data_IF_947480458598
#
_entry.id   IF_947480458598
#
_cell.length_a   1.000
_cell.length_b   1.000
_cell.length_c   1.000
_cell.angle_alpha   90.00
_cell.angle_beta   90.00
_cell.angle_gamma   90.00
#
_symmetry.space_group_name_H-M   'P 1'
#
loop_
_entity.id
_entity.type
_entity.pdbx_description
1 polymer ?
#
# COMPACT_ATOMS: atom_id res chain seq x y z
N UNK A 1 6.31 -0.12 18.02
CA UNK A 1 7.16 0.95 19.08
C UNK A 1 6.03 2.06 18.99
N UNK A 2 5.52 2.47 20.19
CA UNK A 2 4.71 3.37 20.67
C UNK A 2 4.92 4.71 20.19
N UNK A 3 4.26 5.67 19.54
CA UNK A 3 4.47 6.98 19.14
C UNK A 3 3.84 7.74 20.11
N UNK A 4 4.44 8.89 20.24
CA UNK A 4 3.71 9.96 21.27
C UNK A 4 3.56 11.46 20.76
N UNK A 5 2.35 12.04 20.19
CA UNK A 5 1.90 12.99 19.77
C UNK A 5 1.45 14.10 20.74
N UNK A 6 1.56 15.17 20.16
CA UNK A 6 1.12 16.59 20.57
C UNK A 6 -0.69 16.60 20.59
N UNK A 7 -1.21 16.17 21.54
CA UNK A 7 -2.76 16.65 21.22
C UNK A 7 -2.96 17.78 20.55
N UNK A 8 -2.96 19.07 21.24
CA UNK A 8 -3.06 20.23 19.88
C UNK A 8 -2.68 20.09 18.32
N UNK A 9 -1.84 19.19 18.01
CA UNK A 9 -1.16 19.50 17.07
C UNK A 9 -1.93 18.28 15.90
N UNK A 10 -2.16 16.99 17.05
CA UNK A 10 -3.29 15.94 16.13
C UNK A 10 -4.53 16.30 15.76
N UNK A 11 -5.29 17.55 16.95
CA UNK A 11 -6.73 18.12 17.28
C UNK A 11 -6.40 19.45 15.23
N UNK A 12 -5.55 19.67 15.18
CA UNK A 12 -5.17 20.35 14.05
C UNK A 12 -4.74 19.69 12.50
N UNK A 13 -4.26 18.57 12.87
CA UNK A 13 -4.28 18.16 12.00
C UNK A 13 -5.44 17.27 11.25
N UNK A 14 -6.16 16.53 12.13
CA UNK A 14 -7.32 15.92 11.58
C UNK A 14 -8.77 17.02 11.77
N UNK A 15 -8.60 18.07 12.11
CA UNK A 15 -9.18 19.13 11.90
C UNK A 15 -9.18 19.85 10.28
N UNK A 16 -8.13 19.89 9.88
CA UNK A 16 -7.86 20.07 8.24
C UNK A 16 -7.96 19.10 8.02
N UNK A 17 -8.10 17.90 7.65
CA UNK A 17 -8.22 16.83 6.99
C UNK A 17 -9.39 16.22 6.90
N UNK A 18 -10.06 16.27 7.76
CA UNK A 18 -11.53 15.84 7.99
C UNK A 18 -12.58 17.66 7.45
N UNK A 19 -12.37 18.66 7.31
CA UNK A 19 -12.90 19.61 7.28
C UNK A 19 -12.22 20.61 6.53
N UNK A 20 -11.59 20.38 5.73
CA UNK A 20 -10.93 21.17 4.70
C UNK A 20 -10.45 20.43 3.54
N UNK A 21 -10.06 19.08 3.56
CA UNK A 21 -9.90 18.07 2.54
C UNK A 21 -11.49 17.78 2.13
N UNK A 22 -11.97 16.89 3.28
CA UNK A 22 -13.07 16.26 3.57
C UNK A 22 -14.37 16.80 3.13
N UNK A 23 -14.38 18.22 3.57
CA UNK A 23 -15.40 19.03 3.60
C UNK A 23 -16.66 18.35 4.59
N UNK A 24 -16.17 17.61 5.24
CA UNK A 24 -17.14 16.98 7.04
C UNK A 24 -17.71 18.54 7.41
N UNK A 25 -19.12 17.61 7.11
CA UNK A 25 -20.11 18.93 8.33
C UNK A 25 -21.05 17.78 8.82
N UNK A 26 -21.97 18.82 9.94
CA UNK A 26 -23.12 17.62 10.48
C UNK A 26 -23.50 16.71 9.94
N UNK A 27 -23.74 17.14 8.58
CA UNK A 27 -25.05 16.10 7.91
C UNK A 27 -24.17 14.86 7.06
N UNK A 28 -23.08 14.67 7.21
CA UNK A 28 -22.27 13.89 6.82
C UNK A 28 -22.68 12.54 8.30
N UNK A 29 -22.66 11.62 7.47
CA UNK A 29 -22.22 10.11 8.12
C UNK A 29 -20.93 9.36 8.00
N UNK A 30 -20.05 9.06 8.91
CA UNK A 30 -18.46 8.90 8.51
C UNK A 30 -18.50 7.11 8.90
N UNK A 31 -17.89 6.61 8.02
CA UNK A 31 -17.67 5.02 8.20
C UNK A 31 -16.44 4.98 7.65
N UNK A 32 -15.69 4.41 8.48
CA UNK A 32 -14.27 3.80 8.28
C UNK A 32 -13.95 2.27 8.54
N UNK A 33 -14.11 1.59 7.55
CA UNK A 33 -13.27 0.48 8.08
C UNK A 33 -12.13 0.10 8.65
N UNK A 34 -12.44 -0.54 10.05
CA UNK A 34 -10.64 -0.05 10.47
C UNK A 34 -11.44 -0.80 11.93
N UNK A 35 -10.04 -1.82 12.68
CA UNK A 35 -10.30 -1.79 14.37
C UNK A 35 -9.78 -0.68 14.92
N UNK A 36 -10.26 -1.12 16.34
CA UNK A 36 -8.92 -0.05 17.32
C UNK A 36 -7.73 -0.43 17.66
N UNK A 37 -7.11 -1.29 17.05
CA UNK A 37 -5.86 -1.61 16.97
C UNK A 37 -4.78 -1.27 15.66
N UNK A 38 -5.99 -0.44 14.66
CA UNK A 38 -5.23 0.42 13.56
C UNK A 38 -5.13 2.06 13.49
N UNK A 39 -4.39 2.57 13.01
CA UNK A 39 -3.90 3.90 12.69
C UNK A 39 -5.42 4.76 12.48
N UNK A 40 -6.22 4.23 11.86
CA UNK A 40 -7.25 4.35 10.77
C UNK A 40 -8.76 5.04 11.92
N UNK A 41 -8.35 4.31 12.86
CA UNK A 41 -9.09 4.44 14.06
C UNK A 41 -9.26 5.72 15.08
N UNK A 42 -8.12 6.17 15.35
CA UNK A 42 -7.88 7.54 15.55
C UNK A 42 -7.86 8.56 14.77
N UNK A 43 -8.08 8.47 13.08
CA UNK A 43 -8.77 9.32 12.04
C UNK A 43 -9.76 9.24 12.00
N UNK A 44 -10.34 8.05 12.05
CA UNK A 44 -12.25 8.07 11.87
C UNK A 44 -13.02 8.81 13.26
N UNK A 45 -12.28 9.17 14.62
CA UNK A 45 -12.43 9.78 15.55
C UNK A 45 -12.19 11.32 15.23
N UNK A 46 -11.20 11.30 14.32
CA UNK A 46 -11.17 13.02 14.06
C UNK A 46 -12.32 13.51 13.48
N UNK A 47 -12.94 12.77 12.92
CA UNK A 47 -14.38 12.75 12.05
C UNK A 47 -15.87 13.92 13.34
N UNK A 48 -15.77 13.58 14.08
CA UNK A 48 -16.34 13.98 15.29
C UNK A 48 -16.09 15.24 15.92
N UNK A 49 -14.60 16.12 15.10
CA UNK A 49 -14.43 16.99 15.46
C UNK A 49 -15.02 18.43 14.13
N UNK A 50 -16.08 17.63 13.27
CA UNK A 50 -16.95 18.26 12.37
C UNK A 50 -18.55 18.08 12.76
N UNK A 51 -18.86 17.10 13.86
CA UNK A 51 -19.90 17.12 14.57
C UNK A 51 -20.30 15.83 13.74
N UNK A 52 -19.86 15.77 13.03
CA UNK A 52 -20.68 13.79 12.56
C UNK A 52 -20.55 12.91 13.03
N UNK A 53 -22.01 12.08 13.00
CA UNK A 53 -21.72 10.58 13.40
C UNK A 53 -20.97 9.75 12.84
N UNK A 54 -20.31 8.81 13.34
CA UNK A 54 -19.37 7.70 13.43
C UNK A 54 -20.04 6.15 13.37
N UNK A 55 -19.90 5.75 12.15
CA UNK A 55 -20.32 4.18 12.32
C UNK A 55 -19.16 3.52 12.23
N UNK A 56 -19.60 2.74 13.46
CA UNK A 56 -18.52 1.69 14.19
C UNK A 56 -19.28 -0.12 13.82
N UNK A 57 -18.01 -0.78 13.19
CA UNK A 57 -18.28 -1.69 12.57
C UNK A 57 -17.61 -2.81 12.98
N UNK A 58 -18.28 -4.01 13.85
CA UNK A 58 -17.34 -4.92 14.41
C UNK A 58 -17.30 -6.40 13.88
N UNK A 59 -17.14 -6.58 12.91
CA UNK A 59 -17.42 -7.96 11.91
C UNK A 59 -16.48 -8.17 10.67
N UNK A 60 -16.48 -9.39 9.64
CA UNK A 60 -16.10 -9.46 8.36
C UNK A 60 -16.55 -8.17 7.96
N UNK A 61 -15.81 -7.33 6.85
CA UNK A 61 -16.30 -6.54 6.03
C UNK A 61 -16.49 -7.60 4.88
N UNK A 62 -16.29 -8.67 4.33
CA UNK A 62 -16.41 -9.01 3.22
C UNK A 62 -17.41 -10.45 2.68
N UNK A 63 -18.07 -11.20 4.45
CA UNK A 63 -19.29 -11.75 4.80
C UNK A 63 -20.46 -11.31 5.58
N UNK A 64 -21.75 -11.25 5.24
CA UNK A 64 -21.95 -11.87 3.94
C UNK A 64 -21.37 -10.28 3.03
N UNK A 65 -21.24 -11.29 1.59
CA UNK A 65 -20.61 -10.02 0.80
C UNK A 65 -21.90 -8.95 0.42
N UNK A 66 -21.35 -8.08 0.43
CA UNK A 66 -22.48 -6.92 0.30
C UNK A 66 -22.46 -6.46 2.04
N UNK A 67 -22.29 -6.41 2.74
CA UNK A 67 -22.36 -6.48 4.68
C UNK A 67 -22.71 -4.72 4.66
N UNK A 68 -21.51 -4.27 3.96
CA UNK A 68 -20.68 -2.97 4.27
C UNK A 68 -22.07 -1.95 3.65
N UNK A 69 -22.34 -2.40 2.55
CA UNK A 69 -23.33 -1.55 1.71
C UNK A 69 -24.60 -1.48 1.83
N UNK A 70 -25.07 -2.67 2.64
CA UNK A 70 -26.62 -2.68 3.60
C UNK A 70 -26.48 -2.01 4.66
N UNK A 71 -25.36 -2.01 5.34
CA UNK A 71 -25.15 -1.22 6.51
C UNK A 71 -24.79 0.52 6.13
N UNK A 72 -24.14 0.68 4.91
CA UNK A 72 -24.04 2.62 4.49
C UNK A 72 -25.78 2.75 3.76
N UNK A 73 -26.00 1.57 2.90
CA UNK A 73 -27.59 2.46 3.06
C UNK A 73 -28.42 2.52 4.19
N UNK A 74 -28.38 1.55 5.09
CA UNK A 74 -29.33 1.61 6.79
C UNK A 74 -29.05 2.57 7.37
N UNK A 75 -27.93 3.18 7.57
CA UNK A 75 -27.75 3.98 8.35
C UNK A 75 -27.20 5.14 8.13
N UNK A 76 -27.10 5.53 6.60
CA UNK A 76 -27.34 6.78 5.71
C UNK A 76 -25.61 6.98 5.31
N UNK A 77 -24.33 6.20 5.60
CA UNK A 77 -23.12 6.63 5.44
C UNK A 77 -23.02 7.74 3.75
N UNK A 78 -22.52 8.96 4.34
CA UNK A 78 -22.09 9.37 3.40
C UNK A 78 -20.75 9.51 2.88
N UNK A 79 -19.96 9.08 4.05
CA UNK A 79 -18.18 9.00 3.67
C UNK A 79 -17.77 8.05 3.74
N UNK A 80 -17.77 7.25 2.89
CA UNK A 80 -17.74 5.43 3.13
C UNK A 80 -16.15 5.19 3.09
N UNK A 81 -15.45 4.62 3.88
CA UNK A 81 -13.90 4.56 4.47
C UNK A 81 -13.91 3.62 4.18
N UNK A 82 -12.30 2.77 3.46
CA UNK A 82 -11.95 1.16 3.23
C UNK A 82 -10.48 1.62 2.69
N UNK A 83 -10.27 -0.03 2.01
CA UNK A 83 -9.01 -0.48 1.91
C UNK A 83 -9.07 -0.73 0.25
N UNK A 84 -8.01 -0.48 -0.58
CA UNK A 84 -7.79 -0.93 -2.36
C UNK A 84 -8.09 -2.43 -2.09
N UNK A 85 -7.89 -3.14 -1.09
CA UNK A 85 -7.94 -4.68 -1.16
C UNK A 85 -9.15 -5.04 -0.85
N UNK A 86 -10.07 -4.60 0.07
CA UNK A 86 -11.87 -4.58 0.07
C UNK A 86 -11.87 -4.36 -1.39
N UNK A 87 -11.58 -3.29 -1.79
CA UNK A 87 -12.33 -2.68 -3.58
C UNK A 87 -11.65 -4.09 -4.37
N UNK A 88 -10.82 -4.61 -4.34
CA UNK A 88 -10.22 -5.61 -5.28
C UNK A 88 -11.15 -7.05 -4.57
N UNK A 89 -10.82 -7.26 -3.58
CA UNK A 89 -12.30 -8.55 -3.32
C UNK A 89 -13.27 -8.47 -3.46
N UNK A 90 -13.88 -7.17 -3.65
CA UNK A 90 -15.57 -7.09 -4.39
C UNK A 90 -15.48 -6.86 -5.41
N UNK A 91 -14.71 -6.09 -6.37
CA UNK A 91 -14.53 -6.44 -8.11
C UNK A 91 -14.52 -7.90 -8.19
N UNK A 92 -13.08 -8.98 -8.03
CA UNK A 92 -13.36 -10.40 -8.15
C UNK A 92 -14.37 -11.09 -7.96
N UNK A 93 -15.32 -10.63 -7.19
CA UNK A 93 -16.83 -11.37 -6.61
C UNK A 93 -17.94 -11.18 -7.14
N UNK A 94 -17.66 -9.81 -8.52
CA UNK A 94 -18.11 -9.13 -9.32
C UNK A 94 -19.86 -8.43 -8.43
N UNK A 95 -20.02 -8.12 -7.11
CA UNK A 95 -20.64 -7.68 -6.88
C UNK A 95 -20.91 -6.41 -6.92
N UNK A 96 -21.89 -6.04 -7.05
CA UNK A 96 -22.51 -4.70 -6.85
C UNK A 96 -23.94 -4.58 -6.68
N UNK A 97 -24.19 -3.50 -5.34
CA UNK A 97 -25.34 -3.40 -4.62
C UNK A 97 -26.43 -2.94 -5.59
N UNK A 98 -26.61 -3.15 -6.83
CA UNK A 98 -28.23 -2.70 -7.42
C UNK A 98 -29.20 -2.34 -6.83
N UNK A 99 -29.57 -3.08 -6.31
CA UNK A 99 -30.92 -3.04 -5.21
C UNK A 99 -30.73 -1.67 -4.26
N UNK A 100 -29.92 -1.42 -4.11
CA UNK A 100 -29.19 -0.46 -2.54
C UNK A 100 -29.18 0.81 -3.48
N UNK A 101 -28.89 0.82 -4.69
CA UNK A 101 -28.55 2.42 -5.57
C UNK A 101 -28.98 3.82 -5.01
N UNK A 102 -30.90 3.55 -4.91
CA UNK A 102 -31.46 4.71 -4.63
C UNK A 102 -31.37 5.21 -3.12
N UNK A 103 -31.06 3.69 -2.23
CA UNK A 103 -31.00 3.60 -0.80
C UNK A 103 -29.36 4.77 -0.09
N UNK A 104 -28.51 4.49 -1.05
CA UNK A 104 -26.93 4.91 -1.19
C UNK A 104 -27.41 6.46 -0.89
N UNK A 105 -26.36 6.99 -0.16
CA UNK A 105 -26.20 8.16 0.73
C UNK A 105 -24.76 8.43 0.19
N UNK A 106 -23.86 8.00 -0.25
CA UNK A 106 -22.69 8.12 -0.27
C UNK A 106 -22.15 9.15 -1.36
N UNK A 107 -21.59 10.14 -0.41
CA UNK A 107 -20.65 11.25 -2.04
C UNK A 107 -19.42 11.14 -2.18
N UNK A 108 -18.58 10.44 -1.32
CA UNK A 108 -16.96 9.96 -1.11
C UNK A 108 -16.94 8.52 -0.75
N UNK A 109 -16.33 8.03 -1.87
CA UNK A 109 -15.06 6.49 -1.34
C UNK A 109 -13.93 7.12 -0.84
N UNK A 110 -13.21 6.69 0.60
CA UNK A 110 -11.93 6.88 0.66
C UNK A 110 -10.91 5.60 0.90
N UNK A 111 -9.89 5.61 -0.01
CA UNK A 111 -9.15 4.56 0.04
C UNK A 111 -8.02 4.71 0.68
N UNK A 112 -7.19 3.52 1.68
CA UNK A 112 -6.00 3.34 2.05
C UNK A 112 -5.41 2.35 2.27
N UNK A 113 -4.29 2.73 2.98
CA UNK A 113 -3.47 0.91 3.20
C UNK A 113 -2.54 0.39 2.14
N UNK A 114 -2.78 0.82 0.96
CA UNK A 114 -2.27 0.26 -0.33
C UNK A 114 -2.89 1.05 -1.42
N UNK A 115 -2.07 1.36 -2.45
CA UNK A 115 -2.28 2.15 -3.29
C UNK A 115 -3.40 0.92 -4.35
N UNK A 116 -4.23 2.30 -4.53
CA UNK A 116 -5.18 2.19 -5.01
C UNK A 116 -4.71 2.15 -6.60
N UNK A 117 -5.30 1.08 -7.57
CA UNK A 117 -5.32 0.96 -9.09
C UNK A 117 -6.19 1.90 -9.80
N UNK A 118 -6.06 2.40 -10.49
CA UNK A 118 -6.59 2.89 -11.63
C UNK A 118 -7.80 2.23 -11.97
N UNK A 119 -8.21 1.27 -12.38
CA UNK A 119 -9.57 0.43 -12.54
C UNK A 119 -10.33 0.72 -11.78
N UNK A 120 -9.64 0.50 -10.65
CA UNK A 120 -11.21 0.72 -9.33
C UNK A 120 -11.60 1.86 -8.95
N UNK A 121 -11.33 2.63 -9.82
CA UNK A 121 -11.96 3.81 -9.63
C UNK A 121 -13.24 4.16 -10.39
N UNK A 122 -13.21 3.35 -11.38
CA UNK A 122 -14.82 3.40 -12.05
C UNK A 122 -15.49 2.28 -11.58
N UNK A 123 -14.60 1.23 -10.66
CA UNK A 123 -15.28 -0.10 -10.48
C UNK A 123 -16.34 0.67 -8.54
N UNK A 124 -15.33 1.18 -7.90
CA UNK A 124 -16.17 2.39 -6.82
C UNK A 124 -17.52 2.86 -7.30
N UNK A 125 -17.13 4.06 -8.28
CA UNK A 125 -18.99 4.19 -8.60
C UNK A 125 -19.86 3.30 -9.51
N UNK A 126 -19.81 2.45 -9.69
CA UNK A 126 -20.79 1.30 -9.93
C UNK A 126 -20.70 1.08 -8.87
N UNK A 127 -19.79 0.61 -7.41
CA UNK A 127 -20.63 0.01 -6.17
C UNK A 127 -21.95 1.31 -5.91
N UNK A 128 -21.75 2.48 -6.10
CA UNK A 128 -22.85 3.74 -5.90
C UNK A 128 -23.75 4.02 -6.37
N UNK A 129 -24.01 3.28 -8.16
CA UNK A 129 -24.59 3.60 -9.16
C UNK A 129 -24.73 5.33 -9.65
N UNK A 130 -23.41 5.95 -9.35
CA UNK A 130 -23.45 7.75 -9.67
C UNK A 130 -22.06 8.07 -9.77
N UNK A 131 -21.69 8.65 -10.45
CA UNK A 131 -20.30 9.65 -9.76
C UNK A 131 -19.87 10.24 -8.22
N UNK A 132 -19.03 9.51 -7.51
CA UNK A 132 -18.84 9.53 -6.25
C UNK A 132 -17.41 10.37 -6.59
N UNK A 133 -17.15 10.81 -5.57
CA UNK A 133 -15.70 11.08 -5.47
C UNK A 133 -15.08 10.04 -5.14
N UNK A 134 -13.69 9.55 -5.45
CA UNK A 134 -12.95 8.36 -4.84
C UNK A 134 -11.80 8.91 -4.61
N UNK A 135 -11.09 9.30 -3.42
CA UNK A 135 -10.14 9.34 -2.69
C UNK A 135 -9.31 8.50 -2.06
N UNK A 136 -8.13 8.45 -2.79
CA UNK A 136 -6.83 7.74 -2.08
C UNK A 136 -5.84 8.49 -1.44
N UNK A 137 -6.27 7.79 -0.46
CA UNK A 137 -5.46 8.47 0.75
C UNK A 137 -3.75 7.74 1.09
N UNK A 138 -2.59 8.62 1.17
CA UNK A 138 -1.24 8.35 1.83
C UNK A 138 -0.43 8.82 2.91
N UNK A 139 0.00 8.17 3.89
CA UNK A 139 0.52 8.60 4.86
C UNK A 139 1.01 7.15 6.03
N UNK A 140 0.99 7.58 6.83
CA UNK A 140 1.11 6.56 7.86
C UNK A 140 0.76 6.24 9.33
N UNK A 141 1.20 5.48 10.10
CA UNK A 141 0.90 5.19 11.46
C UNK A 141 1.82 5.83 12.37
N UNK A 142 3.04 6.67 11.70
CA UNK A 142 4.03 7.18 12.27
C UNK A 142 3.87 8.86 12.40
N UNK A 143 2.64 9.23 11.67
CA UNK A 143 1.87 10.82 11.98
C UNK A 143 0.81 10.42 12.57
N UNK A 144 0.12 9.69 12.23
CA UNK A 144 -1.39 8.99 12.63
C UNK A 144 -1.80 10.03 11.18
N UNK A 145 -1.51 10.45 10.34
CA UNK A 145 -2.32 11.47 9.50
C UNK A 145 -1.64 10.94 8.00
N UNK A 146 -1.83 12.05 7.01
CA UNK A 146 -1.73 11.90 5.64
C UNK A 146 -0.74 12.67 5.28
N UNK A 147 0.17 12.65 4.37
CA UNK A 147 0.65 13.58 3.28
C UNK A 147 0.32 13.97 1.84
N UNK A 148 -0.28 13.08 1.64
CA UNK A 148 -1.68 13.70 0.36
C UNK A 148 -3.06 12.42 0.28
N UNK A 149 -3.98 13.34 0.22
CA UNK A 149 -5.36 12.92 0.06
C UNK A 149 -5.83 13.28 -1.13
N UNK A 150 -7.49 12.88 -0.82
CA UNK A 150 -8.56 13.74 -1.68
C UNK A 150 -9.06 15.31 -0.92
N UNK A 151 -9.50 15.99 -1.59
CA UNK A 151 -9.98 16.87 -1.91
C UNK A 151 -11.11 17.59 -2.75
N UNK A 152 -12.36 17.47 -1.93
CA UNK A 152 -14.25 17.31 -2.60
C UNK A 152 -13.61 18.53 -3.74
N UNK A 153 -13.08 19.63 -3.62
CA UNK A 153 -12.68 21.03 -4.58
C UNK A 153 -11.89 20.86 -5.93
N UNK A 154 -11.28 19.63 -6.04
CA UNK A 154 -10.44 18.87 -7.51
C UNK A 154 -10.90 17.94 -7.94
N UNK A 155 -10.51 17.89 -9.33
CA UNK A 155 -10.48 16.65 -10.12
C UNK A 155 -10.04 15.32 -9.48
N UNK A 156 -10.41 14.35 -9.33
CA UNK A 156 -9.57 12.86 -9.63
C UNK A 156 -9.29 12.21 -10.69
N UNK A 157 -8.07 12.34 -10.64
CA UNK A 157 -7.07 11.30 -11.61
C UNK A 157 -7.00 9.57 -10.90
N UNK A 158 -7.55 9.29 -11.49
CA UNK A 158 -7.40 7.37 -11.56
C UNK A 158 -5.63 7.09 -11.60
N UNK A 159 -5.65 6.49 -10.08
CA UNK A 159 -4.46 6.39 -9.62
C UNK A 159 -3.71 7.26 -9.15
N UNK A 160 -4.15 8.29 -8.89
CA UNK A 160 -3.11 9.15 -8.02
C UNK A 160 -3.71 9.75 -6.57
N UNK A 161 -3.05 10.03 -5.67
CA UNK A 161 -3.67 10.95 -4.76
C UNK A 161 -3.90 12.59 -5.08
N UNK A 162 -5.11 12.94 -5.09
CA UNK A 162 -5.21 14.09 -5.25
C UNK A 162 -4.52 15.62 -5.29
N UNK A 163 -4.27 15.76 -4.13
CA UNK A 163 -3.14 16.99 -3.58
C UNK A 163 -2.36 16.37 -2.49
N UNK A 164 -1.44 16.96 -2.07
CA UNK A 164 -0.62 17.37 -1.35
C UNK A 164 -1.16 18.07 0.46
N UNK A 165 -1.20 17.86 1.27
CA UNK A 165 -1.40 17.47 2.57
C UNK A 165 -1.94 18.89 2.96
N UNK A 166 -2.40 20.27 3.35
CA UNK A 166 -2.43 21.24 3.79
C UNK A 166 -1.68 21.08 4.88
N UNK A 167 -0.82 22.19 4.72
CA UNK A 167 0.50 22.50 6.12
C UNK A 167 1.35 21.12 6.07
N UNK A 168 1.53 20.92 5.49
CA UNK A 168 2.85 19.70 4.91
C UNK A 168 3.68 19.77 4.02
N UNK A 169 4.58 20.39 4.22
CA UNK A 169 5.93 20.87 2.81
C UNK A 169 6.06 19.47 2.33
N UNK A 170 5.48 18.94 1.69
CA UNK A 170 5.70 17.42 1.02
C UNK A 170 6.32 17.66 -0.40
N UNK A 171 7.70 17.01 -0.61
CA UNK A 171 8.31 16.82 -1.55
C UNK A 171 9.19 15.30 -2.13
N UNK A 172 9.68 15.69 -2.79
CA UNK A 172 10.14 13.97 -3.77
C UNK A 172 11.46 14.37 -3.68
N UNK A 173 12.24 13.25 -3.44
CA UNK A 173 14.01 13.26 -3.38
C UNK A 173 14.66 12.54 -4.05
N UNK A 174 15.60 12.91 -5.05
CA UNK A 174 16.47 12.04 -5.35
C UNK A 174 17.17 11.43 -3.98
N UNK A 175 18.51 10.14 -4.10
CA UNK A 175 19.74 9.77 -3.41
C UNK A 175 20.28 11.26 -2.35
N UNK A 176 20.30 12.06 -3.30
CA UNK A 176 21.45 13.04 -2.79
C UNK A 176 20.70 14.17 -1.93
N UNK A 177 19.34 14.38 -1.71
CA UNK A 177 18.78 15.31 -0.86
C UNK A 177 18.21 16.14 -1.86
N UNK A 178 17.97 16.09 -2.62
CA UNK A 178 16.95 17.31 -3.72
C UNK A 178 16.15 17.23 -4.39
N UNK A 179 15.37 17.80 -4.35
CA UNK A 179 13.97 17.79 -5.22
C UNK A 179 14.12 17.34 -6.71
N UNK A 180 13.23 16.33 -7.46
CA UNK A 180 13.10 16.00 -8.20
C UNK A 180 11.98 16.68 -8.87
N UNK A 181 12.13 16.84 -10.67
CA UNK A 181 10.91 16.71 -11.15
C UNK A 181 9.88 16.52 -10.94
N UNK A 182 8.63 16.61 -11.42
CA UNK A 182 7.18 16.01 -12.24
C UNK A 182 7.46 14.64 -12.60
N UNK A 183 7.28 14.03 -12.38
CA UNK A 183 7.25 12.86 -13.45
C UNK A 183 8.59 11.72 -13.00
N UNK A 184 9.26 12.20 -11.87
CA UNK A 184 10.05 11.55 -11.54
C UNK A 184 10.19 10.67 -10.13
N UNK A 185 10.55 9.64 -10.14
CA UNK A 185 10.72 9.14 -9.08
C UNK A 185 11.32 9.18 -7.96
N UNK A 186 11.09 9.03 -6.48
CA UNK A 186 12.01 9.60 -5.71
C UNK A 186 11.22 9.52 -4.15
N UNK A 187 11.98 9.66 -2.97
CA UNK A 187 11.65 9.39 -2.00
C UNK A 187 10.35 10.65 -0.87
N UNK A 188 9.35 9.64 -0.58
CA UNK A 188 8.76 10.92 0.09
C UNK A 188 9.43 11.63 1.49
N UNK A 189 9.35 12.97 1.38
CA UNK A 189 9.93 13.27 2.03
C UNK A 189 8.72 14.82 2.97
N UNK A 190 8.82 14.97 3.76
CA UNK A 190 8.59 16.34 4.33
C UNK A 190 9.35 16.98 4.85
N UNK A 191 9.84 18.60 4.29
CA UNK A 191 10.61 19.33 4.38
C UNK A 191 10.65 20.22 5.95
N UNK A 192 9.39 20.86 6.15
CA UNK A 192 9.09 21.45 7.64
C UNK A 192 8.44 20.56 8.15
N UNK A 193 8.43 21.15 9.49
CA UNK A 193 7.41 20.32 10.66
C UNK A 193 6.62 20.66 10.90
N UNK A 194 5.47 19.20 10.94
CA UNK A 194 3.89 19.58 10.63
C UNK A 194 3.27 19.57 11.87
N UNK A 195 2.16 19.95 12.30
CA UNK A 195 1.26 19.50 13.46
C UNK A 195 1.42 18.19 14.06
N UNK A 196 1.12 17.05 13.08
CA UNK A 196 0.82 15.90 13.66
C UNK A 196 2.70 15.78 13.62
N UNK A 197 3.43 15.75 13.71
CA UNK A 197 4.71 15.35 13.47
C UNK A 197 5.09 14.79 14.85
N UNK A 198 5.03 13.65 15.39
CA UNK A 198 5.59 12.70 16.60
C UNK A 198 6.65 13.51 17.18
N UNK A 199 6.47 13.76 18.56
CA UNK A 199 7.50 14.38 19.40
C UNK A 199 8.31 12.90 20.04
N UNK A 200 8.37 12.19 19.72
CA UNK A 200 9.49 10.78 20.10
C UNK A 200 8.73 9.63 20.29
N UNK A 201 9.22 8.42 20.77
CA UNK A 201 8.63 6.82 20.56
C UNK A 201 8.73 6.93 22.76
N UNK A 202 7.75 6.66 23.23
CA UNK A 202 7.15 6.03 24.60
C UNK A 202 8.63 5.59 25.00
N UNK A 203 8.83 6.07 26.25
CA UNK A 203 10.22 5.10 26.64
C UNK A 203 11.17 4.69 26.02
N UNK A 204 11.68 5.73 25.15
CA UNK A 204 12.86 5.39 24.33
C UNK A 204 13.72 6.11 24.24
N UNK A 205 15.05 6.38 23.70
CA UNK A 205 15.95 7.50 23.53
C UNK A 205 15.42 8.12 22.52
N UNK A 206 16.05 9.58 22.12
CA UNK A 206 15.51 10.52 21.19
C UNK A 206 16.44 9.94 19.72
N UNK A 207 17.40 9.12 20.04
CA UNK A 207 18.53 8.92 19.31
C UNK A 207 17.31 7.82 18.14
N UNK A 208 16.69 6.95 18.62
CA UNK A 208 15.75 6.12 17.83
C UNK A 208 15.10 6.88 16.88
N UNK A 209 14.18 7.40 17.47
CA UNK A 209 13.07 8.58 16.98
C UNK A 209 14.22 9.53 15.38
N UNK A 210 15.61 10.03 15.93
CA UNK A 210 16.26 10.65 14.77
C UNK A 210 16.68 9.60 13.48
N UNK A 211 17.08 8.75 14.37
CA UNK A 211 17.63 7.20 13.07
C UNK A 211 16.59 6.92 12.39
N UNK A 212 14.80 7.22 12.65
CA UNK A 212 13.64 6.70 12.24
C UNK A 212 13.57 7.48 10.92
N UNK A 213 13.79 8.75 10.94
CA UNK A 213 13.13 9.76 10.26
C UNK A 213 14.01 11.09 9.75
N UNK A 214 15.17 10.76 10.15
CA UNK A 214 16.48 12.05 9.71
C UNK A 214 17.52 11.43 9.27
N UNK A 215 18.00 10.26 9.22
CA UNK A 215 19.59 9.71 9.06
C UNK A 215 19.83 9.87 7.44
N UNK A 216 18.44 9.70 6.56
CA UNK A 216 18.78 9.31 5.24
C UNK A 216 18.86 11.03 4.49
N UNK A 217 17.98 11.62 5.15
CA UNK A 217 18.43 13.67 4.58
C UNK A 217 17.90 14.18 6.28
N UNK A 218 19.36 14.57 6.34
CA UNK A 218 19.44 15.33 7.79
C UNK A 218 19.01 16.87 7.63
N UNK A 219 17.85 16.63 8.73
CA UNK A 219 16.95 18.02 9.28
C UNK A 219 15.53 17.86 8.45
N UNK A 220 15.00 16.77 7.48
CA UNK A 220 14.44 16.26 6.81
C UNK A 220 13.02 15.31 6.89
N UNK A 221 11.98 15.59 7.14
CA UNK A 221 11.67 13.81 7.55
C UNK A 221 11.22 13.18 6.69
N UNK A 222 11.88 11.43 6.79
CA UNK A 222 11.94 11.17 5.49
C UNK A 222 10.75 9.80 6.16
N UNK A 223 9.91 9.40 4.97
CA UNK A 223 8.80 8.72 5.37
C UNK A 223 9.38 7.03 4.59
N UNK A 224 9.57 6.85 3.86
CA UNK A 224 10.71 5.82 3.47
C UNK A 224 9.32 5.09 2.29
N UNK A 225 8.73 5.90 1.80
CA UNK A 225 7.77 5.14 0.75
C UNK A 225 8.44 6.32 -0.84
N UNK A 226 8.37 5.14 -2.20
CA UNK A 226 9.30 5.79 -2.79
C UNK A 226 7.47 6.40 -3.77
N UNK A 227 7.48 7.26 -4.36
CA UNK A 227 6.62 8.07 -5.27
C UNK A 227 6.69 8.95 -5.90
N UNK A 228 6.01 9.09 -7.04
CA UNK A 228 6.33 10.37 -8.14
C UNK A 228 5.19 11.17 -8.32
N UNK A 229 5.77 12.64 -8.09
CA UNK A 229 4.92 13.97 -8.15
C UNK A 229 4.28 14.00 -9.58
N UNK A 230 3.06 14.31 -9.46
CA UNK A 230 2.55 14.55 -10.51
C UNK A 230 1.62 15.98 -11.22
N UNK A 231 1.90 16.37 -12.59
CA UNK A 231 1.79 17.21 -12.94
C UNK A 231 0.42 18.12 -12.79
N UNK A 232 -0.27 17.03 -12.21
CA UNK A 232 -1.76 17.93 -11.57
C UNK A 232 -1.45 17.80 -10.05
N UNK A 233 -0.70 18.43 -9.56
CA UNK A 233 -0.57 18.17 -7.88
C UNK A 233 -0.27 16.86 -7.27
N UNK A 234 -0.99 15.84 -7.26
CA UNK A 234 -1.04 15.08 -6.77
C UNK A 234 0.45 14.20 -6.52
N UNK A 235 0.24 13.05 -6.32
CA UNK A 235 1.24 11.72 -5.78
C UNK A 235 0.61 10.24 -6.62
N UNK A 236 1.91 9.84 -7.13
CA UNK A 236 1.59 8.48 -7.66
C UNK A 236 2.21 7.47 -6.46
N UNK A 237 1.77 6.45 -6.04
CA UNK A 237 2.24 5.57 -5.03
C UNK A 237 3.40 4.65 -5.74
N UNK A 238 4.15 4.67 -5.54
CA UNK A 238 5.13 2.87 -5.99
C UNK A 238 5.39 2.19 -5.07
N UNK A 239 5.39 2.66 -3.83
CA UNK A 239 5.96 1.29 -2.60
C UNK A 239 6.21 1.84 -1.54
N UNK A 240 7.01 0.74 -1.17
CA UNK A 240 8.26 1.23 -0.15
C UNK A 240 9.39 1.92 -0.24
N UNK A 241 10.33 2.67 -0.04
CA UNK A 241 11.69 3.03 -0.74
C UNK A 241 13.05 1.61 -0.02
N UNK A 242 12.65 0.77 1.11
CA UNK A 242 13.25 -0.19 1.08
C UNK A 242 12.97 -0.98 0.90
N UNK A 243 11.83 -1.04 -0.25
CA UNK A 243 11.07 -2.52 -0.69
C UNK A 243 11.51 -2.29 -2.29
N UNK A 244 12.42 -1.46 -2.58
CA UNK A 244 13.20 -1.01 -4.01
C UNK A 244 14.04 -2.12 -4.39
N UNK A 245 12.93 -2.36 -5.89
CA UNK A 245 13.51 -3.28 -6.80
C UNK A 245 14.70 -2.69 -7.32
N UNK A 246 15.92 -3.26 -7.62
CA UNK A 246 17.09 -2.31 -8.32
C UNK A 246 17.88 -3.27 -9.07
N UNK A 247 16.85 -3.92 -10.08
CA UNK A 247 18.47 -4.93 -10.73
C UNK A 247 19.06 -3.85 -11.78
N UNK A 248 19.92 -4.48 -12.53
CA UNK A 248 21.04 -3.93 -13.09
C UNK A 248 21.10 -2.02 -13.16
N UNK A 249 20.83 -1.68 -12.09
CA UNK A 249 21.13 -0.31 -11.13
C UNK A 249 19.55 0.56 -11.73
N UNK A 250 18.59 -0.25 -12.22
CA UNK A 250 17.32 0.27 -12.91
C UNK A 250 16.30 0.28 -11.47
N UNK A 251 16.11 1.42 -11.47
CA UNK A 251 14.85 0.89 -9.71
C UNK A 251 13.29 1.01 -10.16
N UNK A 252 12.71 0.49 -9.65
CA UNK A 252 11.32 0.75 -9.58
C UNK A 252 10.80 0.08 -8.11
N UNK A 253 9.10 0.37 -7.96
CA UNK A 253 8.46 -0.42 -7.08
C UNK A 253 7.84 -1.51 -7.12
N UNK A 254 7.93 -2.38 -6.06
CA UNK A 254 6.71 -3.65 -6.15
C UNK A 254 5.76 -3.28 -6.67
N UNK A 255 5.31 -1.98 -6.39
CA UNK A 255 3.61 -2.11 -6.87
C UNK A 255 3.30 -2.28 -8.48
N UNK A 256 4.29 -1.94 -9.15
CA UNK A 256 4.34 -2.30 -10.44
C UNK A 256 4.18 -3.21 -11.33
N UNK A 257 4.70 -4.33 -10.54
CA UNK A 257 4.13 -6.49 -10.63
C UNK A 257 3.40 -6.52 -9.65
N UNK A 258 2.94 -5.74 -8.77
CA UNK A 258 1.41 -6.22 -8.55
C UNK A 258 0.17 -5.93 -9.02
N UNK A 259 0.63 -4.16 -9.87
CA UNK A 259 -0.95 -3.55 -10.25
C UNK A 259 -0.48 -4.55 -11.86
N UNK A 260 0.43 -5.49 -12.16
CA UNK A 260 -0.13 -6.25 -13.55
C UNK A 260 -0.18 -7.68 -12.77
N UNK A 261 -0.20 -8.24 -11.80
CA UNK A 261 -1.03 -9.56 -10.99
C UNK A 261 -2.27 -9.22 -10.26
N UNK A 262 -2.37 -7.88 -10.70
CA UNK A 262 -4.01 -7.65 -9.73
C UNK A 262 -5.17 -7.57 -11.05
N UNK A 263 -4.40 -7.14 -12.52
CA UNK A 263 -5.35 -7.07 -13.50
C UNK A 263 -6.03 -7.29 -14.18
N UNK A 264 -6.91 -6.58 -14.81
CA UNK A 264 -8.34 -7.35 -15.06
C UNK A 264 -7.84 -8.31 -16.09
N UNK A 265 -6.76 -8.30 -16.96
CA UNK A 265 -6.13 -9.73 -17.38
C UNK A 265 -5.63 -10.60 -16.95
N UNK A 266 -4.99 -10.54 -15.76
CA UNK A 266 -4.66 -11.47 -14.73
C UNK A 266 -5.43 -12.21 -14.49
N UNK A 267 -6.28 -11.37 -14.02
CA UNK A 267 -7.80 -12.12 -12.36
C UNK A 267 -8.98 -11.78 -13.70
N UNK A 268 -9.06 -12.13 -15.15
CA UNK A 268 -9.69 -12.73 -16.36
C UNK A 268 -9.99 -14.15 -15.62
N UNK A 269 -11.11 -14.93 -15.64
CA UNK A 269 -11.32 -16.55 -15.92
C UNK A 269 -10.66 -17.24 -16.73
N UNK A 270 -10.62 -16.71 -17.51
CA UNK A 270 -9.23 -18.18 -18.55
C UNK A 270 -8.35 -17.48 -18.45
N UNK A 271 -7.34 -16.81 -17.81
CA UNK A 271 -5.84 -16.43 -17.33
C UNK A 271 -5.64 -17.34 -16.71
N UNK A 272 -4.44 -18.41 -16.78
CA UNK A 272 -3.80 -19.20 -15.79
C UNK A 272 -3.48 -18.22 -14.19
N UNK A 273 -3.43 -16.99 -14.43
CA UNK A 273 -3.42 -16.03 -13.56
C UNK A 273 -4.53 -15.88 -12.56
N UNK A 274 -5.31 -16.37 -12.63
CA UNK A 274 -6.21 -16.34 -12.14
C UNK A 274 -6.64 -17.02 -11.10
N UNK A 275 -5.66 -18.20 -10.65
CA UNK A 275 -5.48 -18.84 -9.68
C UNK A 275 -4.75 -18.72 -9.09
N UNK A 276 -3.55 -17.40 -9.00
CA UNK A 276 -3.37 -16.70 -8.28
C UNK A 276 -3.97 -15.90 -7.28
N UNK A 277 -3.43 -16.55 -5.64
CA UNK A 277 -4.51 -15.96 -4.45
C UNK A 277 -3.83 -15.05 -4.19
N UNK A 278 -2.59 -14.72 -4.11
CA UNK A 278 -1.81 -13.67 -3.26
C UNK A 278 -0.27 -13.62 -4.12
N UNK A 279 0.84 -12.77 -3.82
CA UNK A 279 1.88 -12.51 -4.38
C UNK A 279 2.77 -11.59 -3.43
N UNK A 280 3.71 -12.14 -3.86
CA UNK A 280 5.10 -10.92 -2.60
C UNK A 280 6.05 -10.95 -3.44
N UNK A 281 7.11 -9.38 -4.21
CA UNK A 281 7.98 -9.63 -4.65
C UNK A 281 8.52 -9.11 -3.87
N UNK A 282 10.34 -9.51 -4.30
CA UNK A 282 11.76 -9.02 -3.37
C UNK A 282 12.95 -8.98 -4.49
N UNK A 283 13.76 -7.93 -3.87
CA UNK A 283 15.15 -8.59 -4.55
C UNK A 283 15.93 -9.58 -3.74
N UNK A 284 16.70 -10.49 -4.06
CA UNK A 284 17.84 -11.21 -4.46
C UNK A 284 18.70 -10.73 -4.46
N UNK A 285 20.17 -10.07 -3.60
CA UNK A 285 21.18 -9.23 -3.85
C UNK A 285 22.29 -10.59 -4.46
N UNK A 286 22.70 -10.43 -5.43
CA UNK A 286 23.77 -11.11 -5.99
C UNK A 286 25.20 -11.27 -4.97
N UNK A 287 25.49 -12.23 -5.22
CA UNK A 287 26.88 -12.75 -4.68
C UNK A 287 27.98 -11.65 -3.61
N UNK A 288 28.33 -11.16 -4.81
CA UNK A 288 29.10 -10.05 -4.56
C UNK A 288 28.58 -8.30 -3.88
N UNK A 289 27.18 -8.66 -3.95
CA UNK A 289 26.33 -7.68 -3.23
C UNK A 289 26.09 -6.52 -3.70
N UNK A 290 26.59 -6.26 -5.40
CA UNK A 290 26.69 -5.13 -5.93
C UNK A 290 25.07 -4.72 -6.41
N UNK A 291 24.42 -5.74 -7.02
CA UNK A 291 23.27 -5.98 -7.57
C UNK A 291 22.22 -7.02 -7.17
N UNK A 292 21.21 -6.80 -7.62
CA UNK A 292 19.67 -7.50 -7.31
C UNK A 292 19.39 -8.22 -8.48
N UNK A 293 18.65 -9.31 -7.95
CA UNK A 293 17.44 -9.59 -9.13
C UNK A 293 16.04 -9.72 -8.78
N UNK A 294 14.84 -9.68 -9.11
CA UNK A 294 13.78 -9.92 -9.15
C UNK A 294 13.45 -11.03 -8.71
N UNK A 295 12.62 -11.81 -7.47
CA UNK A 295 11.78 -13.02 -6.97
C UNK A 295 10.54 -12.33 -6.87
N UNK A 296 9.80 -13.68 -7.65
CA UNK A 296 8.43 -13.41 -7.46
C UNK A 296 7.73 -14.71 -6.81
N UNK A 297 7.45 -14.32 -5.47
CA UNK A 297 6.69 -15.52 -4.96
C UNK A 297 4.94 -15.64 -5.00
N UNK A 298 4.45 -16.78 -5.30
CA UNK A 298 2.52 -16.46 -5.92
C UNK A 298 2.27 -17.81 -4.84
N UNK A 299 1.18 -17.43 -4.26
CA UNK A 299 0.60 -18.60 -3.86
C UNK A 299 -0.87 -18.80 -4.62
N UNK A 300 -0.88 -20.11 -4.89
CA UNK A 300 -1.90 -20.31 -6.32
C UNK A 300 -2.14 -21.73 -5.77
N UNK A 301 -3.43 -21.95 -6.02
CA UNK A 301 -4.02 -23.41 -5.82
C UNK A 301 -3.88 -24.74 -6.25
N UNK A 302 -3.87 -25.86 -5.47
CA UNK A 302 -3.82 -26.81 -5.99
C UNK A 302 -3.18 -27.85 -7.08
N UNK A 303 -4.44 -27.34 -7.93
CA UNK A 303 -4.89 -28.37 -8.93
C UNK A 303 -4.84 -27.35 -10.59
N UNK A 304 -3.92 -26.01 -10.34
CA UNK A 304 -3.49 -25.28 -10.97
C UNK A 304 -2.16 -25.51 -11.72
N UNK A 305 -2.01 -25.53 -13.47
CA UNK A 305 -1.03 -25.56 -14.28
C UNK A 305 0.18 -24.30 -13.45
N UNK A 306 1.28 -24.65 -12.79
CA UNK A 306 2.20 -23.86 -12.63
C UNK A 306 3.07 -23.59 -13.65
N UNK A 307 2.90 -24.45 -14.75
CA UNK A 307 4.31 -24.00 -16.14
C UNK A 307 3.34 -22.86 -16.85
N UNK A 308 2.31 -22.68 -16.92
CA UNK A 308 1.24 -21.94 -17.61
C UNK A 308 1.64 -20.58 -16.65
N UNK A 309 1.55 -20.56 -15.40
CA UNK A 309 1.31 -19.63 -14.33
C UNK A 309 2.16 -18.83 -14.11
N UNK A 310 3.58 -19.87 -14.00
CA UNK A 310 5.24 -19.03 -14.67
C UNK A 310 4.79 -18.33 -15.82
N UNK A 311 4.77 -18.79 -17.05
CA UNK A 311 5.26 -18.31 -18.17
C UNK A 311 4.02 -16.68 -18.46
N UNK A 312 3.04 -17.16 -17.93
CA UNK A 312 1.97 -15.97 -17.90
C UNK A 312 2.77 -15.21 -17.20
N UNK A 313 2.99 -14.97 -16.24
CA UNK A 313 3.18 -14.07 -15.16
C UNK A 313 4.25 -13.54 -15.79
N UNK A 314 5.57 -14.03 -16.30
CA UNK A 314 7.01 -13.52 -17.01
C UNK A 314 6.22 -12.43 -18.35
N UNK A 315 5.37 -13.10 -18.99
CA UNK A 315 5.15 -12.21 -20.34
C UNK A 315 4.08 -11.12 -20.14
N UNK A 316 3.56 -11.28 -19.35
CA UNK A 316 2.39 -10.45 -19.17
C UNK A 316 3.20 -8.79 -18.26
N UNK A 317 4.24 -9.25 -17.33
CA UNK A 317 4.98 -8.73 -16.56
C UNK A 317 5.76 -7.51 -17.97
N UNK A 318 6.71 -8.18 -18.32
CA UNK A 318 7.33 -7.77 -19.84
C UNK A 318 6.54 -7.07 -20.83
N UNK A 319 5.11 -7.18 -21.08
CA UNK A 319 4.29 -6.94 -22.13
C UNK A 319 3.75 -5.57 -21.46
N UNK A 320 3.35 -5.33 -20.26
CA UNK A 320 2.56 -4.69 -19.40
C UNK A 320 3.65 -3.63 -18.68
N UNK A 321 4.71 -3.56 -18.38
CA UNK A 321 5.78 -2.87 -18.10
C UNK A 321 7.21 -2.61 -18.71
N UNK A 322 7.99 -3.65 -18.80
CA UNK A 322 9.62 -3.94 -19.54
C UNK A 322 9.83 -5.24 -19.18
N UNK A 323 10.88 -5.49 -19.86
CA UNK A 323 11.77 -6.78 -19.86
C UNK A 323 13.25 -6.93 -18.58
N UNK A 324 13.05 -5.80 -18.03
CA UNK A 324 13.45 -5.42 -16.78
C UNK A 324 13.00 -5.65 -15.23
N UNK A 325 11.68 -5.69 -15.52
CA UNK A 325 10.32 -6.02 -14.48
C UNK A 325 10.32 -7.43 -14.20
N UNK A 326 10.90 -8.31 -15.48
CA UNK A 326 10.32 -9.25 -15.43
C UNK A 326 11.31 -10.05 -14.44
N UNK A 327 11.09 -10.77 -13.41
CA UNK A 327 11.41 -11.76 -12.13
C UNK A 327 12.55 -12.55 -13.09
N UNK A 328 13.17 -12.85 -12.32
CA UNK A 328 14.41 -13.93 -13.15
C UNK A 328 14.04 -15.49 -12.11
N UNK A 329 13.62 -15.44 -10.82
CA UNK A 329 12.93 -15.99 -9.78
C UNK A 329 11.14 -16.15 -10.10
N UNK A 330 10.71 -17.07 -10.06
CA UNK A 330 9.49 -17.42 -9.86
C UNK A 330 9.37 -18.47 -8.87
N UNK A 331 8.52 -18.15 -7.95
CA UNK A 331 8.73 -19.06 -6.68
C UNK A 331 7.32 -19.75 -6.35
N UNK A 332 6.30 -20.82 -6.30
CA UNK A 332 5.13 -21.06 -5.15
C UNK A 332 5.63 -21.12 -4.28
N UNK A 333 4.38 -20.67 -3.43
CA UNK A 333 5.07 -21.05 -1.65
C UNK A 333 3.44 -20.95 -1.39
N UNK A 334 3.21 -21.58 -0.25
CA UNK A 334 1.79 -21.91 0.70
C UNK A 334 1.11 -20.30 1.35
N UNK A 335 2.24 -19.06 1.71
CA UNK A 335 1.29 -18.13 1.83
C UNK A 335 2.63 -17.18 1.93
N UNK A 336 1.85 -15.65 1.38
CA UNK A 336 2.69 -14.19 1.69
C UNK A 336 2.40 -14.08 3.18
N UNK A 337 3.48 -13.46 3.82
CA UNK A 337 3.78 -13.04 5.25
C UNK A 337 3.01 -11.31 5.46
N UNK A 338 2.13 -11.68 6.10
CA UNK A 338 1.27 -9.77 6.30
C UNK A 338 1.12 -10.03 7.62
N UNK A 339 1.23 -8.52 7.83
CA UNK A 339 0.98 -7.91 8.88
C UNK A 339 -0.29 -8.45 9.77
N UNK A 340 -0.42 -8.28 11.02
CA UNK A 340 -1.98 -8.02 11.57
C UNK A 340 -2.73 -7.67 11.07
N UNK A 341 -2.63 -5.85 10.23
CA UNK A 341 -3.32 -5.23 9.34
C UNK A 341 -3.50 -6.00 8.04
N UNK A 342 -3.22 -6.96 7.57
CA UNK A 342 -3.14 -7.86 6.39
C UNK A 342 -2.36 -7.12 4.80
N UNK A 343 -1.22 -6.03 5.45
CA UNK A 343 -0.26 -5.51 4.61
C UNK A 343 0.52 -6.60 4.23
N UNK A 344 1.48 -6.80 3.19
CA UNK A 344 2.09 -7.39 2.29
C UNK A 344 3.66 -6.75 2.92
N UNK A 345 4.77 -8.34 3.59
CA UNK A 345 5.65 -7.80 4.12
C UNK A 345 7.07 -8.13 3.29
N UNK A 346 7.08 -6.82 2.78
CA UNK A 346 8.44 -7.47 1.79
C UNK A 346 9.62 -6.86 2.25
N UNK A 347 9.71 -6.12 3.53
CA UNK A 347 11.25 -6.19 3.76
C UNK A 347 12.05 -7.24 4.46
N UNK A 348 10.92 -7.73 5.52
CA UNK A 348 11.11 -8.92 6.74
C UNK A 348 11.76 -10.04 5.24
N UNK A 349 11.00 -10.69 4.54
CA UNK A 349 11.21 -11.64 3.42
C UNK A 349 12.65 -10.92 2.21
N UNK A 350 12.16 -9.74 1.82
CA UNK A 350 13.75 -9.59 1.32
C UNK A 350 15.35 -9.67 2.66
N UNK A 351 14.87 -9.70 3.51
CA UNK A 351 15.99 -10.14 4.29
C UNK A 351 16.24 -11.39 5.00
N UNK A 352 15.63 -12.00 4.63
CA UNK A 352 15.25 -13.75 4.96
C UNK A 352 16.21 -14.40 3.96
N UNK A 353 15.44 -13.92 2.37
CA UNK A 353 15.79 -14.54 1.26
C UNK A 353 17.48 -14.38 0.79
N UNK A 354 18.00 -13.58 1.72
CA UNK A 354 19.48 -12.48 1.41
C UNK A 354 20.07 -12.85 2.84
N UNK A 355 19.36 -14.29 3.51
CA UNK A 355 20.66 -14.57 4.66
C UNK A 355 20.48 -14.18 5.67
N UNK A 356 19.49 -13.11 6.30
CA UNK A 356 19.22 -12.40 7.17
C UNK A 356 18.77 -13.76 8.39
N UNK A 357 19.29 -13.77 9.95
CA UNK A 357 18.74 -14.81 10.66
C UNK A 357 17.21 -14.54 11.08
N UNK A 358 16.13 -15.88 11.08
CA UNK A 358 15.11 -15.41 11.19
C UNK A 358 14.41 -15.00 12.39
N UNK A 359 15.36 -14.62 13.53
CA UNK A 359 15.09 -13.86 15.22
C UNK A 359 15.42 -12.48 14.75
N UNK A 360 15.72 -12.61 13.27
CA UNK A 360 15.82 -10.59 13.54
C UNK A 360 13.75 -10.32 13.29
N UNK A 361 13.29 -11.20 12.75
CA UNK A 361 11.99 -10.84 12.78
C UNK A 361 11.05 -11.20 13.99
N UNK A 362 10.18 -9.86 13.87
CA UNK A 362 9.46 -9.87 15.15
C UNK A 362 7.85 -10.83 14.51
N UNK A 363 7.87 -12.24 14.94
CA UNK A 363 6.89 -12.89 14.27
C UNK A 363 5.53 -12.59 15.17
N UNK A 364 5.21 -11.67 16.40
CA UNK A 364 4.15 -11.62 17.13
C UNK A 364 3.72 -9.87 15.94
N UNK A 365 4.03 -9.58 15.12
CA UNK A 365 3.36 -8.80 14.28
C UNK A 365 3.02 -8.82 12.79
N UNK A 366 2.80 -10.33 13.00
CA UNK A 366 2.01 -11.11 11.55
C UNK A 366 1.18 -12.09 11.85
N UNK A 367 0.49 -11.96 10.93
CA UNK A 367 -1.30 -13.05 11.25
C UNK A 367 -0.34 -14.37 10.82
N UNK A 368 0.46 -14.56 9.83
CA UNK A 368 0.78 -15.95 9.61
C UNK A 368 2.40 -15.84 9.73
N UNK A 369 2.68 -16.12 11.20
CA UNK A 369 4.51 -15.97 11.00
C UNK A 369 4.45 -17.56 10.42
N UNK A 370 4.29 -18.22 10.43
CA UNK A 370 4.38 -19.87 10.44
C UNK A 370 4.84 -20.13 8.43
N UNK A 371 4.83 -18.94 7.57
CA UNK A 371 5.14 -19.42 6.30
C UNK A 371 6.66 -18.67 6.46
N UNK A 372 6.83 -18.34 7.43
CA UNK A 372 8.75 -17.59 7.20
C UNK A 372 9.65 -18.76 6.57
N UNK A 373 9.38 -19.78 7.72
CA UNK A 373 10.79 -20.86 7.22
C UNK A 373 10.69 -21.38 5.86
N UNK A 374 9.15 -21.20 4.80
CA UNK A 374 9.33 -21.53 3.40
C UNK A 374 10.54 -20.42 3.01
N UNK A 375 10.12 -19.43 3.49
CA UNK A 375 11.09 -18.56 2.78
C UNK A 375 12.86 -17.97 3.01
N UNK A 376 13.51 -19.00 4.56
CA UNK A 376 14.48 -19.37 5.08
C UNK A 376 14.84 -20.33 3.65
N UNK A 377 14.62 -21.33 3.80
CA UNK A 377 14.40 -22.41 3.22
C UNK A 377 14.47 -22.40 1.35
N UNK A 378 13.68 -21.23 0.92
CA UNK A 378 13.65 -21.09 -0.53
C UNK A 378 15.18 -19.84 -1.13
N UNK A 379 15.42 -19.34 0.29
CA UNK A 379 16.11 -18.02 -0.05
C UNK A 379 17.75 -18.82 0.27
N UNK A 380 18.05 -19.93 0.68
CA UNK A 380 19.16 -20.73 0.37
C UNK A 380 19.13 -21.60 -0.79
N UNK A 381 18.00 -22.48 -1.24
CA UNK A 381 18.00 -22.40 -2.58
C UNK A 381 18.65 -21.47 -3.83
N UNK A 382 17.86 -20.44 -3.93
CA UNK A 382 17.50 -18.97 -4.60
C UNK A 382 19.61 -18.83 -4.84
N UNK A 383 19.79 -18.13 -3.39
CA UNK A 383 21.42 -17.84 -3.59
C UNK A 383 22.31 -19.04 -4.04
N UNK A 384 22.32 -19.85 -4.05
CA UNK A 384 22.99 -21.20 -4.15
C UNK A 384 22.76 -21.49 -5.88
N UNK A 385 21.44 -21.26 -6.32
CA UNK A 385 21.38 -21.27 -7.86
C UNK A 385 21.68 -19.52 -8.35
N UNK A 386 21.68 -18.93 -7.85
CA UNK A 386 22.23 -17.20 -8.52
C UNK A 386 23.60 -17.36 -8.75
N UNK A 387 24.40 -18.00 -7.89
CA UNK A 387 25.65 -17.63 -7.62
C UNK A 387 26.02 -19.02 -8.60
N UNK A 388 25.49 -20.69 -8.64
CA UNK A 388 26.03 -21.17 -9.55
C UNK A 388 25.86 -20.40 -11.20
N UNK A 389 24.74 -19.55 -11.34
CA UNK A 389 24.14 -19.18 -12.41
C UNK A 389 25.63 -18.11 -13.14
N UNK A 390 25.69 -17.27 -12.16
CA UNK A 390 27.11 -16.31 -12.41
C UNK A 390 28.14 -16.93 -12.47
N UNK A 391 28.82 -18.13 -11.67
CA UNK A 391 30.13 -18.56 -12.46
C UNK A 391 29.69 -19.14 -13.37
N UNK A 392 29.00 -19.82 -14.09
CA UNK A 392 28.83 -20.22 -15.46
C UNK A 392 28.97 -19.27 -16.27
N UNK A 393 28.31 -17.96 -16.48
CA UNK A 393 28.14 -16.84 -17.17
C UNK A 393 29.44 -16.12 -17.33
N UNK A 394 30.62 -16.32 -16.36
CA UNK A 394 31.73 -15.69 -16.00
C UNK A 394 32.92 -16.68 -16.99
N UNK A 395 32.77 -17.77 -16.81
CA UNK A 395 33.47 -19.23 -17.72
C UNK A 395 33.39 -19.08 -19.50
N UNK A 396 31.85 -18.52 -19.74
CA UNK A 396 31.80 -18.22 -20.95
C UNK A 396 31.76 -16.98 -21.45
#
# INVERSE_FOLDING_TARGET
KAITHRAGGMLLQLGKEHLLHGGLSRDDVVFQHTTIGWMMWNWLLGALLGGCPIVLYDGSPVYPTGVLWEMAARLGVTVFGTSAAYLSIIERRAFVPTELHDQLKVRMILSTGSPLRAELYPFAEKLVGRPVMVGSITGGSDLCSLFSAHNEALPVYAGETQCLGLGMDVDVFDAQGRSVPNMVEGDLVCKTPFPAQPIGFWHQPNERYRDSYYVQYPGVWYHGDLVMRTDHGGLVMLGRSDGILNPNGIRFGSADIYDVLESSEATDPSSPLSHVSDSLVVGLKTPAKDDEVVVLFLVVSDDADWSAIEAQSKSLIRQQRSARHVPAYVRRVQGCPKTLNGKRVEVPVKKLINGAPITTINKATLLNPEVLDEYVALGEELRASLAESRAAASRS
#
